data_IF_417184754783
#
_entry.id   IF_417184754783
#
_cell.length_a   1.000
_cell.length_b   1.000
_cell.length_c   1.000
_cell.angle_alpha   90.00
_cell.angle_beta   90.00
_cell.angle_gamma   90.00
#
_symmetry.space_group_name_H-M   'P 1'
#
loop_
_entity.id
_entity.type
_entity.pdbx_description
1 polymer ?
#
# COMPACT_ATOMS: atom_id res chain seq x y z
N UNK A 1 14.64 34.97 3.33
CA UNK A 1 13.76 33.99 2.46
C UNK A 1 12.49 33.30 3.06
N UNK A 2 11.19 33.62 2.92
CA UNK A 2 10.91 32.58 3.51
C UNK A 2 11.11 31.00 3.22
N UNK A 3 10.86 30.17 4.75
CA UNK A 3 11.12 28.80 4.04
C UNK A 3 9.87 28.14 3.47
N UNK A 4 10.23 27.92 2.40
CA UNK A 4 9.68 26.70 1.66
C UNK A 4 9.26 25.02 2.44
N UNK A 5 8.01 25.39 2.86
CA UNK A 5 7.80 24.04 2.82
C UNK A 5 6.53 23.04 1.79
N UNK A 6 7.13 21.94 2.10
CA UNK A 6 5.92 20.81 1.33
C UNK A 6 4.89 19.80 2.13
N UNK A 7 4.38 19.34 1.57
CA UNK A 7 3.47 18.62 2.40
C UNK A 7 3.28 17.26 1.80
N UNK A 8 3.38 16.05 2.70
CA UNK A 8 4.05 14.85 2.55
C UNK A 8 3.18 13.95 2.64
N UNK A 9 1.75 13.13 1.83
CA UNK A 9 1.11 12.30 2.52
C UNK A 9 1.74 10.64 1.79
N UNK A 10 1.88 9.92 2.99
CA UNK A 10 2.50 8.44 2.66
C UNK A 10 1.76 7.55 3.84
N UNK A 11 2.42 5.99 3.69
CA UNK A 11 2.45 5.30 4.39
C UNK A 11 2.50 4.88 5.70
N UNK A 12 2.34 4.94 6.63
CA UNK A 12 3.25 4.75 7.97
C UNK A 12 4.62 4.38 8.51
N UNK A 13 4.76 3.43 7.66
CA UNK A 13 6.23 2.52 7.82
C UNK A 13 7.14 2.77 6.61
N UNK A 14 6.97 3.34 5.76
CA UNK A 14 7.66 3.65 4.45
C UNK A 14 8.67 4.57 4.30
N UNK A 15 9.36 5.25 5.35
CA UNK A 15 10.08 5.77 5.62
C UNK A 15 10.75 5.77 6.90
N UNK A 16 12.13 5.91 7.20
CA UNK A 16 13.09 6.01 8.30
C UNK A 16 12.66 7.38 8.83
N UNK A 17 12.30 7.27 10.15
CA UNK A 17 12.05 8.43 11.14
C UNK A 17 13.13 9.02 12.24
N UNK A 18 14.55 8.32 12.18
CA UNK A 18 15.45 8.12 13.11
C UNK A 18 15.52 7.66 13.88
N UNK A 19 14.37 6.75 14.48
CA UNK A 19 14.07 5.56 15.65
C UNK A 19 15.17 4.37 15.28
N UNK A 20 15.65 3.93 16.80
CA UNK A 20 16.12 2.73 15.86
C UNK A 20 17.54 3.15 15.37
N UNK A 21 18.12 4.16 15.71
CA UNK A 21 19.85 4.19 15.15
C UNK A 21 19.56 5.00 13.62
N UNK A 22 18.49 4.13 12.84
CA UNK A 22 18.47 4.77 11.06
C UNK A 22 18.43 6.12 10.89
N UNK A 23 18.63 6.88 9.64
CA UNK A 23 18.40 8.16 9.59
C UNK A 23 17.16 9.08 9.60
N UNK A 24 16.94 9.92 10.20
CA UNK A 24 15.65 10.57 9.80
C UNK A 24 15.81 11.28 8.57
N UNK A 25 14.95 10.65 7.21
CA UNK A 25 14.83 11.04 6.21
C UNK A 25 14.49 12.49 5.82
N UNK A 26 13.45 13.08 6.53
CA UNK A 26 12.95 14.29 6.29
C UNK A 26 13.66 15.43 6.60
N UNK A 27 14.65 14.92 7.95
CA UNK A 27 14.99 16.10 8.63
C UNK A 27 16.35 16.07 8.01
N UNK A 28 17.24 14.96 7.08
CA UNK A 28 18.16 15.01 6.24
C UNK A 28 18.10 15.57 4.69
N UNK A 29 17.13 15.85 4.38
CA UNK A 29 16.24 16.17 3.11
C UNK A 29 16.27 17.74 3.21
N UNK A 30 15.82 18.28 4.72
CA UNK A 30 15.79 19.68 5.21
C UNK A 30 17.04 20.22 4.87
N UNK A 31 17.57 19.76 6.19
CA UNK A 31 18.88 19.78 5.98
C UNK A 31 19.94 19.84 4.65
N UNK A 32 19.98 19.35 4.07
CA UNK A 32 20.44 19.24 2.18
C UNK A 32 19.85 20.43 1.15
N UNK A 33 17.99 20.51 1.51
CA UNK A 33 17.41 21.31 0.70
C UNK A 33 17.24 22.74 0.83
N UNK A 34 17.20 22.90 2.39
CA UNK A 34 16.94 24.25 3.11
C UNK A 34 15.16 23.57 3.23
N UNK A 35 14.42 22.71 2.54
CA UNK A 35 12.79 22.37 1.84
C UNK A 35 12.80 21.48 3.40
N UNK A 36 11.21 22.15 4.31
CA UNK A 36 10.54 21.66 5.01
C UNK A 36 9.80 20.68 4.72
N UNK A 37 9.63 19.61 5.41
CA UNK A 37 8.99 18.53 4.79
C UNK A 37 7.63 18.63 6.29
N UNK A 38 6.50 18.78 5.83
CA UNK A 38 5.16 18.57 6.81
C UNK A 38 4.90 16.99 6.20
N UNK A 39 4.94 16.23 7.22
CA UNK A 39 5.16 15.12 6.88
C UNK A 39 3.82 14.26 7.69
N UNK A 40 2.95 13.54 6.40
CA UNK A 40 2.03 13.03 7.36
C UNK A 40 1.30 11.57 6.94
N UNK A 41 0.35 10.78 7.65
CA UNK A 41 0.56 8.97 7.45
C UNK A 41 -0.79 8.81 6.84
N UNK A 42 -1.09 7.49 6.08
CA UNK A 42 -2.25 7.10 6.03
C UNK A 42 -2.29 6.06 6.19
N UNK A 43 -3.26 5.55 6.77
CA UNK A 43 -3.00 3.53 6.92
C UNK A 43 -3.69 3.00 5.53
N UNK A 44 -5.13 3.71 4.69
CA UNK A 44 -5.65 2.68 3.44
C UNK A 44 -5.35 3.81 2.37
N UNK A 45 -5.41 3.41 1.18
CA UNK A 45 -5.36 4.17 0.18
C UNK A 45 -7.11 4.64 0.02
N UNK A 46 -7.79 4.44 0.30
CA UNK A 46 -9.30 4.73 0.62
C UNK A 46 -9.94 5.90 1.44
N UNK A 47 -8.86 5.88 2.46
CA UNK A 47 -8.92 6.78 3.45
C UNK A 47 -8.15 7.98 3.32
N UNK A 48 -6.68 7.70 2.35
CA UNK A 48 -6.36 8.96 1.96
C UNK A 48 -7.20 9.60 0.19
N UNK A 49 -7.93 8.80 -0.35
CA UNK A 49 -8.35 9.16 -1.36
C UNK A 49 -9.72 9.98 -0.84
N UNK A 50 -10.32 10.08 0.05
CA UNK A 50 -11.38 10.34 0.34
C UNK A 50 -11.01 11.70 1.29
N UNK A 51 -9.85 11.44 1.65
CA UNK A 51 -9.45 13.21 1.84
C UNK A 51 -8.87 14.17 1.26
N UNK A 52 -8.40 13.42 -0.51
CA UNK A 52 -8.27 14.44 -1.00
C UNK A 52 -9.40 14.54 -1.87
N UNK A 53 -10.24 14.17 -1.92
CA UNK A 53 -11.98 14.08 -2.32
C UNK A 53 -12.70 15.36 -1.59
N UNK A 54 -12.29 15.40 -0.37
CA UNK A 54 -13.10 16.29 0.57
C UNK A 54 -12.78 17.53 0.50
N UNK A 55 -11.45 17.45 -0.25
CA UNK A 55 -10.79 19.25 0.69
C UNK A 55 -10.27 19.52 2.03
N UNK A 56 -9.63 20.63 1.87
CA UNK A 56 -9.49 21.15 3.52
C UNK A 56 -7.94 20.58 3.59
N UNK A 57 -7.55 19.93 2.84
CA UNK A 57 -5.87 19.67 2.65
C UNK A 57 -4.84 19.69 1.00
N UNK A 58 -3.67 20.26 1.14
CA UNK A 58 -3.11 20.49 -0.18
C UNK A 58 -2.05 19.66 0.42
N UNK A 59 -1.76 18.62 -0.35
CA UNK A 59 -0.39 17.85 -0.48
C UNK A 59 0.10 17.97 -1.94
N UNK A 60 1.17 18.36 -1.67
CA UNK A 60 2.40 18.02 -2.83
C UNK A 60 2.58 17.36 -3.25
N UNK A 61 3.02 16.03 -2.22
CA UNK A 61 3.29 14.45 -2.83
C UNK A 61 2.43 13.30 -2.21
N UNK A 62 2.15 13.25 -2.88
CA UNK A 62 1.19 11.18 -2.25
C UNK A 62 1.97 10.05 -2.67
N UNK A 63 1.98 9.39 -2.23
CA UNK A 63 2.60 8.07 -2.16
C UNK A 63 1.50 6.77 -2.36
N UNK A 64 0.37 6.73 -2.91
CA UNK A 64 -0.38 5.68 -3.22
C UNK A 64 -0.18 4.17 -3.52
N UNK A 65 -0.73 3.77 -3.68
CA UNK A 65 -0.42 1.83 -4.50
C UNK A 65 -1.03 2.36 -5.61
N UNK A 66 -0.51 1.81 -6.57
CA UNK A 66 -0.70 1.54 -8.56
C UNK A 66 -2.10 1.51 -8.60
N UNK A 67 -3.03 0.76 -8.41
CA UNK A 67 -4.39 1.36 -8.26
C UNK A 67 -4.86 2.59 -8.22
N UNK A 68 -4.96 3.08 -7.30
CA UNK A 68 -4.97 4.00 -6.40
C UNK A 68 -4.75 5.22 -7.71
N UNK A 69 -3.46 5.04 -7.85
CA UNK A 69 -3.04 5.95 -8.77
C UNK A 69 -3.83 6.34 -10.55
N UNK A 70 -4.18 4.64 -11.03
CA UNK A 70 -4.88 4.94 -12.11
C UNK A 70 -6.13 5.81 -11.68
N UNK A 71 -6.51 5.56 -10.75
CA UNK A 71 -8.13 5.74 -10.35
C UNK A 71 -7.87 7.91 -10.15
N UNK A 72 -6.86 7.76 -9.72
CA UNK A 72 -6.37 9.45 -9.46
C UNK A 72 -5.85 9.86 -11.10
N UNK A 73 -5.26 9.60 -11.47
CA UNK A 73 -5.30 10.01 -13.09
C UNK A 73 -6.49 10.12 -13.92
N UNK A 74 -7.71 9.19 -13.68
CA UNK A 74 -8.84 9.42 -14.75
C UNK A 74 -9.70 9.98 -13.84
N UNK A 75 -9.70 10.70 -12.97
CA UNK A 75 -10.15 11.94 -11.99
C UNK A 75 -9.85 12.80 -12.29
N UNK A 76 -8.62 13.13 -12.88
CA UNK A 76 -7.86 14.53 -13.08
C UNK A 76 -7.25 15.23 -12.31
N UNK A 77 -6.97 14.05 -10.80
CA UNK A 77 -6.49 14.78 -9.57
C UNK A 77 -4.89 15.09 -9.28
N UNK A 78 -3.99 14.40 -10.40
CA UNK A 78 -2.66 14.88 -10.72
C UNK A 78 -1.86 15.46 -11.44
N UNK A 79 -1.12 16.22 -11.18
CA UNK A 79 -0.57 16.88 -12.18
C UNK A 79 0.63 16.04 -13.15
N UNK A 80 1.10 16.55 -13.94
CA UNK A 80 2.10 15.86 -14.51
C UNK A 80 3.36 16.68 -14.61
N UNK A 81 4.44 15.41 -14.28
CA UNK A 81 5.67 15.75 -13.64
C UNK A 81 6.67 16.40 -14.98
N UNK A 82 7.14 17.06 -14.17
CA UNK A 82 8.54 17.28 -15.19
C UNK A 82 9.64 16.92 -14.80
N UNK A 83 10.46 15.75 -15.69
CA UNK A 83 11.04 14.88 -15.31
C UNK A 83 12.54 15.55 -15.38
N UNK A 84 12.77 16.67 -16.22
CA UNK A 84 13.91 17.45 -16.39
C UNK A 84 14.11 18.19 -14.75
N UNK A 85 13.51 18.00 -14.00
CA UNK A 85 14.08 18.51 -12.42
C UNK A 85 14.12 16.89 -11.95
N UNK A 86 13.97 15.85 -12.35
CA UNK A 86 14.33 14.82 -11.74
C UNK A 86 15.19 14.00 -12.39
N UNK A 87 16.43 14.34 -12.15
CA UNK A 87 17.55 13.42 -13.20
C UNK A 87 17.88 12.08 -12.51
N UNK A 88 17.84 11.96 -11.43
CA UNK A 88 17.86 11.00 -10.47
C UNK A 88 16.87 9.30 -10.99
N UNK A 89 15.57 10.43 -11.76
CA UNK A 89 14.80 8.86 -12.52
C UNK A 89 15.51 7.96 -13.60
N UNK A 90 16.84 8.49 -13.92
CA UNK A 90 17.33 8.01 -14.56
C UNK A 90 18.40 6.68 -13.73
N UNK A 91 18.03 6.93 -12.87
CA UNK A 91 18.96 5.44 -11.86
C UNK A 91 17.53 4.18 -11.30
N UNK A 92 16.34 4.67 -12.11
CA UNK A 92 14.82 3.69 -11.28
C UNK A 92 15.35 2.19 -12.57
N UNK A 93 15.14 1.00 -11.98
CA UNK A 93 15.07 0.26 -13.48
C UNK A 93 13.65 0.48 -13.77
N UNK A 94 14.32 0.02 -15.42
CA UNK A 94 13.65 -0.31 -16.48
C UNK A 94 12.06 -0.96 -16.58
N UNK A 95 12.36 -2.26 -15.71
CA UNK A 95 10.90 -3.01 -14.77
C UNK A 95 9.84 -1.97 -13.99
N UNK A 96 10.27 -0.96 -13.86
CA UNK A 96 9.50 -0.13 -13.15
C UNK A 96 8.75 0.97 -13.71
N UNK A 97 9.00 1.32 -14.91
CA UNK A 97 8.77 2.56 -15.50
C UNK A 97 7.76 2.18 -16.83
N UNK A 98 7.23 2.27 -17.05
CA UNK A 98 5.76 2.59 -18.29
C UNK A 98 5.04 1.22 -17.62
N UNK A 99 4.09 1.28 -16.48
CA UNK A 99 3.71 0.61 -15.84
C UNK A 99 1.88 0.51 -16.47
N UNK A 100 1.56 -0.27 -16.47
CA UNK A 100 0.15 0.21 -16.67
C UNK A 100 -1.20 1.18 -16.33
N UNK A 101 -0.72 1.73 -14.89
CA UNK A 101 -1.28 2.32 -14.67
C UNK A 101 -0.75 3.95 -14.63
N UNK A 102 0.34 3.79 -15.49
CA UNK A 102 0.79 5.52 -15.95
C UNK A 102 1.77 5.17 -17.33
N UNK A 103 1.48 4.48 -18.31
CA UNK A 103 2.19 3.68 -19.24
C UNK A 103 2.92 4.85 -19.84
N UNK A 104 2.70 6.43 -19.81
CA UNK A 104 3.69 7.41 -20.41
C UNK A 104 4.61 7.54 -19.58
N UNK A 105 4.42 7.57 -18.47
CA UNK A 105 5.62 7.37 -16.95
C UNK A 105 5.17 9.61 -16.95
N UNK A 106 3.66 9.93 -17.05
CA UNK A 106 3.60 11.51 -16.83
C UNK A 106 3.31 11.55 -15.55
N UNK A 107 2.97 11.35 -14.64
CA UNK A 107 2.22 11.43 -12.88
C UNK A 107 3.67 10.65 -11.82
N UNK A 108 4.68 9.75 -12.23
CA UNK A 108 4.35 9.05 -11.23
C UNK A 108 6.27 8.53 -10.97
N UNK A 109 7.07 8.29 -9.68
CA UNK A 109 8.26 8.06 -9.82
C UNK A 109 7.98 6.98 -8.75
N UNK A 110 8.85 5.39 -9.58
CA UNK A 110 8.72 4.43 -8.25
C UNK A 110 8.96 4.96 -7.18
N UNK A 111 8.25 3.98 -5.98
CA UNK A 111 8.85 4.76 -4.96
C UNK A 111 9.64 3.51 -3.99
N UNK A 112 8.10 2.47 -4.16
CA UNK A 112 9.03 0.45 -3.45
C UNK A 112 7.66 -0.18 -4.08
N UNK A 113 8.20 -1.48 -4.17
CA UNK A 113 7.47 -2.66 -4.62
C UNK A 113 7.39 -3.64 -3.56
N UNK A 114 6.76 -4.42 -3.53
CA UNK A 114 6.88 -5.48 -2.25
C UNK A 114 5.64 -6.84 -2.51
N UNK A 115 6.24 -7.78 -1.44
CA UNK A 115 5.37 -9.16 -1.92
C UNK A 115 4.20 -9.52 -0.86
N UNK A 116 3.28 -9.73 -0.84
CA UNK A 116 2.36 -10.67 0.30
C UNK A 116 2.23 -11.89 0.26
N UNK A 117 2.61 -12.07 1.25
CA UNK A 117 2.89 -13.61 2.09
C UNK A 117 2.14 -13.85 3.53
N UNK A 118 2.17 -15.21 4.02
CA UNK A 118 1.65 -15.34 5.63
C UNK A 118 2.65 -15.09 6.41
N UNK A 119 2.92 -14.89 7.44
CA UNK A 119 3.91 -14.77 8.49
C UNK A 119 3.46 -15.42 9.47
N UNK A 120 3.99 -16.52 9.79
CA UNK A 120 3.33 -17.50 11.03
C UNK A 120 4.39 -17.79 12.12
N UNK A 121 4.06 -18.47 13.19
CA UNK A 121 4.66 -18.92 14.52
C UNK A 121 5.00 -20.00 14.45
N UNK A 122 5.95 -20.45 14.07
CA UNK A 122 6.98 -21.72 14.22
C UNK A 122 6.18 -22.82 14.88
N UNK A 123 5.71 -22.15 16.01
CA UNK A 123 5.52 -22.96 17.37
C UNK A 123 4.11 -23.66 17.64
N UNK A 124 3.32 -23.06 16.63
CA UNK A 124 1.84 -23.33 16.80
C UNK A 124 1.35 -23.33 15.35
N UNK A 125 1.83 -23.45 14.17
CA UNK A 125 1.46 -23.79 12.88
C UNK A 125 2.62 -25.26 12.42
N UNK A 126 1.35 -25.82 12.18
CA UNK A 126 2.07 -26.90 12.15
C UNK A 126 2.27 -26.91 10.72
N UNK A 127 3.87 -27.50 10.01
CA UNK A 127 4.45 -27.86 8.34
C UNK A 127 3.47 -28.16 7.62
N UNK A 128 2.92 -29.64 8.22
CA UNK A 128 2.08 -30.06 7.07
C UNK A 128 0.47 -29.12 6.48
N UNK A 129 0.71 -27.86 7.22
CA UNK A 129 -0.63 -27.17 7.02
C UNK A 129 0.10 -25.52 6.02
N UNK A 130 1.38 -25.48 6.09
CA UNK A 130 2.20 -24.36 5.28
C UNK A 130 1.82 -24.65 3.40
N UNK A 131 2.17 -23.54 2.90
CA UNK A 131 2.25 -23.70 1.24
C UNK A 131 1.03 -23.23 0.70
N UNK A 132 0.15 -23.18 1.22
CA UNK A 132 -1.39 -22.50 0.60
C UNK A 132 -1.85 -21.16 1.08
N UNK A 133 -2.33 -20.43 0.63
CA UNK A 133 -3.20 -19.45 1.27
C UNK A 133 -4.62 -20.07 1.95
N UNK A 134 -4.75 -21.28 1.98
CA UNK A 134 -5.73 -22.53 2.55
C UNK A 134 -5.40 -22.14 4.16
N UNK A 135 -4.39 -22.25 4.70
CA UNK A 135 -4.14 -21.50 6.22
C UNK A 135 -4.68 -20.70 6.63
N UNK A 136 -4.90 -19.27 5.87
CA UNK A 136 -5.63 -18.11 6.72
C UNK A 136 -7.38 -18.56 6.48
N UNK A 137 -8.17 -19.88 6.21
CA UNK A 137 -9.40 -20.51 6.84
C UNK A 137 -9.19 -21.79 7.40
N UNK A 138 -7.96 -22.34 7.70
CA UNK A 138 -8.22 -23.34 8.59
C UNK A 138 -8.81 -22.98 9.87
N UNK A 139 -9.78 -24.05 10.11
CA UNK A 139 -10.47 -23.84 11.37
C UNK A 139 -9.63 -24.16 12.66
N UNK A 140 -8.85 -24.96 12.41
CA UNK A 140 -7.54 -25.30 13.42
C UNK A 140 -7.31 -23.93 14.00
N UNK A 141 -6.35 -22.67 13.41
CA UNK A 141 -6.28 -22.02 13.69
C UNK A 141 -7.02 -20.40 14.06
N UNK A 142 -8.63 -20.48 14.37
CA UNK A 142 -9.56 -20.32 14.56
C UNK A 142 -9.70 -19.15 16.02
N UNK A 143 -10.01 -17.88 15.71
CA UNK A 143 -9.47 -16.71 16.46
C UNK A 143 -8.14 -16.70 16.72
N UNK A 144 -7.36 -16.78 15.71
CA UNK A 144 -5.53 -16.95 16.11
C UNK A 144 -5.21 -16.37 14.45
N UNK A 145 -5.87 -15.93 13.35
CA UNK A 145 -5.70 -15.13 12.22
C UNK A 145 -5.86 -13.90 12.31
N UNK A 146 -4.68 -12.90 11.92
CA UNK A 146 -4.84 -11.89 11.70
C UNK A 146 -4.93 -11.21 9.54
N UNK A 147 -6.29 -10.57 9.60
CA UNK A 147 -6.21 -10.54 8.23
C UNK A 147 -5.96 -9.17 7.92
N UNK A 148 -5.93 -8.92 6.36
CA UNK A 148 -5.69 -6.77 6.07
C UNK A 148 -6.63 -6.56 6.28
N UNK A 149 -6.70 -5.31 6.60
CA UNK A 149 -8.13 -4.20 7.01
C UNK A 149 -7.85 -3.73 5.56
N UNK A 150 -7.47 -3.67 4.28
CA UNK A 150 -7.29 -3.48 3.20
C UNK A 150 -7.85 -4.15 2.49
N UNK A 151 -9.36 -3.46 1.81
CA UNK A 151 -10.17 -4.72 0.88
C UNK A 151 -9.55 -5.13 0.06
N UNK A 152 -8.69 -4.26 -0.91
CA UNK A 152 -7.67 -4.77 -2.09
C UNK A 152 -6.80 -5.94 -1.84
N UNK A 153 -6.33 -5.91 -1.22
CA UNK A 153 -5.24 -7.51 -0.99
C UNK A 153 -5.98 -8.29 0.24
N UNK A 154 -7.45 -8.03 0.78
CA UNK A 154 -8.08 -8.91 1.17
C UNK A 154 -8.81 -10.03 0.14
N UNK A 155 -9.55 -9.13 -0.55
CA UNK A 155 -9.72 -9.88 -2.01
C UNK A 155 -8.96 -10.48 -2.77
N UNK A 156 -7.98 -9.96 -3.22
CA UNK A 156 -6.73 -10.57 -3.92
C UNK A 156 -6.20 -11.70 -3.77
N UNK A 157 -6.32 -12.19 -2.52
CA UNK A 157 -5.80 -13.23 -1.39
C UNK A 157 -7.14 -14.33 -1.87
N UNK A 158 -8.13 -14.03 -1.43
CA UNK A 158 -9.52 -14.49 -1.67
C UNK A 158 -9.72 -15.24 -3.19
N UNK A 159 -9.14 -14.25 -4.28
CA UNK A 159 -9.37 -14.67 -5.37
C UNK A 159 -7.93 -15.63 -5.76
N UNK A 160 -6.97 -15.49 -5.70
CA UNK A 160 -5.75 -16.66 -5.48
C UNK A 160 -6.19 -17.77 -4.72
N UNK A 161 -6.86 -17.87 -4.17
CA UNK A 161 -7.11 -19.24 -3.43
C UNK A 161 -8.22 -19.90 -4.64
N UNK A 162 -8.84 -18.92 -4.75
CA UNK A 162 -10.33 -19.35 -5.80
C UNK A 162 -9.86 -19.62 -7.18
N UNK A 163 -8.08 -19.59 -7.82
CA UNK A 163 -7.90 -19.03 -8.78
C UNK A 163 -8.71 -18.37 -10.04
N UNK A 164 -9.13 -17.27 -9.52
CA UNK A 164 -9.01 -16.09 -9.98
C UNK A 164 -8.32 -15.21 -10.66
N UNK A 165 -8.45 -14.41 -11.46
CA UNK A 165 -7.71 -13.25 -11.76
C UNK A 165 -7.67 -11.78 -11.05
N UNK A 166 -6.63 -11.45 -9.88
CA UNK A 166 -6.41 -10.81 -9.03
C UNK A 166 -6.95 -9.52 -9.53
N UNK A 167 -7.30 -9.05 -11.01
CA UNK A 167 -7.36 -8.24 -11.60
C UNK A 167 -8.84 -8.11 -12.51
N UNK A 168 -9.55 -9.13 -11.84
CA UNK A 168 -10.85 -9.28 -12.03
C UNK A 168 -11.92 -8.41 -12.56
N UNK A 169 -12.99 -8.04 -13.72
CA UNK A 169 -13.62 -7.45 -13.05
C UNK A 169 -15.41 -7.88 -13.15
N UNK A 170 -15.13 -9.16 -13.29
CA UNK A 170 -16.67 -10.01 -13.24
C UNK A 170 -16.69 -10.00 -12.25
N UNK A 171 -18.22 -10.30 -11.80
CA UNK A 171 -19.71 -9.43 -10.97
C UNK A 171 -19.69 -11.04 -10.38
N UNK A 172 -19.23 -11.90 -11.22
CA UNK A 172 -19.78 -13.43 -10.76
C UNK A 172 -18.57 -13.85 -9.75
N UNK A 173 -17.38 -13.43 -10.18
CA UNK A 173 -16.19 -13.92 -9.52
C UNK A 173 -15.74 -13.02 -8.33
N UNK A 174 -16.29 -11.70 -8.39
CA UNK A 174 -15.88 -10.80 -7.14
C UNK A 174 -16.41 -11.91 -6.06
N UNK A 175 -18.19 -11.79 -6.54
CA UNK A 175 -19.07 -12.20 -5.59
C UNK A 175 -18.61 -13.43 -4.86
N UNK A 176 -17.77 -14.56 -5.73
CA UNK A 176 -17.63 -15.68 -5.16
C UNK A 176 -16.61 -15.63 -4.44
N UNK A 177 -15.31 -14.62 -4.73
CA UNK A 177 -14.34 -14.02 -3.41
C UNK A 177 -14.93 -13.37 -2.37
N UNK A 178 -15.81 -12.56 -2.16
CA UNK A 178 -16.48 -12.28 -1.39
C UNK A 178 -17.17 -13.22 -0.25
N UNK A 179 -17.74 -14.09 -1.06
CA UNK A 179 -18.60 -15.43 0.10
C UNK A 179 -17.30 -15.86 0.41
N UNK A 180 -16.35 -16.05 -0.12
CA UNK A 180 -14.91 -16.97 0.54
C UNK A 180 -14.73 -15.96 1.81
N UNK A 181 -14.20 -14.89 1.90
CA UNK A 181 -13.92 -13.85 2.78
C UNK A 181 -15.17 -13.81 3.61
N UNK A 182 -16.56 -14.02 4.06
CA UNK A 182 -17.71 -14.17 4.54
C UNK A 182 -17.37 -15.70 5.28
N UNK A 183 -16.90 -16.30 4.75
CA UNK A 183 -16.71 -17.89 5.15
C UNK A 183 -15.50 -17.86 6.30
N UNK A 184 -14.31 -17.06 5.83
CA UNK A 184 -13.43 -16.56 6.78
C UNK A 184 -13.66 -16.30 7.95
N UNK A 185 -14.43 -15.08 7.64
CA UNK A 185 -14.82 -14.10 9.14
C UNK A 185 -14.66 -14.66 10.35
N UNK A 186 -15.51 -15.80 11.09
CA UNK A 186 -15.66 -16.13 12.20
C UNK A 186 -14.47 -17.00 12.45
N UNK A 187 -13.49 -17.49 11.69
CA UNK A 187 -11.83 -18.06 12.18
C UNK A 187 -10.49 -16.20 12.43
N UNK A 188 -10.98 -15.46 11.83
CA UNK A 188 -10.33 -14.24 11.96
C UNK A 188 -10.28 -13.60 13.67
N UNK A 189 -9.21 -13.17 14.11
CA UNK A 189 -9.36 -12.54 15.30
C UNK A 189 -8.99 -10.84 14.92
N UNK A 190 -8.94 -10.80 13.95
CA UNK A 190 -9.24 -9.37 14.13
C UNK A 190 -8.58 -8.62 12.37
N UNK A 191 -8.95 -7.44 11.79
CA UNK A 191 -8.52 -6.69 10.62
C UNK A 191 -7.51 -5.60 11.14
N UNK A 192 -6.37 -5.75 10.74
CA UNK A 192 -4.98 -5.05 11.17
C UNK A 192 -4.34 -4.44 9.62
N UNK A 193 -4.21 -3.43 10.10
CA UNK A 193 -2.87 -2.62 9.13
C UNK A 193 -1.74 -2.63 9.91
N UNK A 194 -0.99 -1.59 9.71
CA UNK A 194 0.46 -0.96 10.80
C UNK A 194 -0.02 -1.83 12.37
N UNK A 195 -1.17 -1.65 12.82
CA UNK A 195 -1.52 -2.05 14.16
C UNK A 195 -1.02 -3.16 14.76
N UNK A 196 -0.31 -3.49 13.56
CA UNK A 196 0.44 -5.62 13.85
C UNK A 196 2.00 -5.30 14.46
N UNK A 197 2.74 -3.89 14.23
CA UNK A 197 3.54 -3.99 14.58
C UNK A 197 3.80 -3.60 16.40
N UNK A 198 2.79 -3.56 16.62
CA UNK A 198 2.16 -3.40 18.34
C UNK A 198 1.61 -4.83 18.94
N UNK A 199 0.95 -5.34 17.96
CA UNK A 199 0.96 -6.77 18.49
C UNK A 199 1.85 -7.78 18.66
#
# INVERSE_FOLDING_TARGET
AEQVTINVYNWGQYISDGTDGYIDVNKAFTEATGIKVNYMTFDSNETMYTKLKTGGSTYDVIIPSDYMIARLISEDMLLELDYSNIPNYAGVDEAYKNTAFDPDNKYTVPYTWGTVGIIYNKKYVDEADLGSWDLLWNSKYSGKILMFDNPRDAFAIAELLLGIDINSEDQDELRSATYKLIEQKPLVQGYVMDQIFSK
#
